data_IF_130139780710
#
_entry.id   IF_130139780710
#
_cell.length_a   1.000
_cell.length_b   1.000
_cell.length_c   1.000
_cell.angle_alpha   90.00
_cell.angle_beta   90.00
_cell.angle_gamma   90.00
#
_symmetry.space_group_name_H-M   'P 1'
#
loop_
_entity.id
_entity.type
_entity.pdbx_description
1 polymer ?
#
# COMPACT_ATOMS: atom_id res chain seq x y z
N UNK A 1 0.66 -3.61 -36.43
CA UNK A 1 -0.64 -3.43 -36.66
C UNK A 1 -1.21 -4.76 -36.50
N UNK A 2 -2.12 -4.72 -35.58
CA UNK A 2 -3.24 -5.57 -35.81
C UNK A 2 -4.38 -5.03 -36.49
N UNK A 3 -5.13 -6.20 -37.73
CA UNK A 3 -6.39 -5.76 -38.51
C UNK A 3 -6.89 -7.33 -38.17
N UNK A 4 -8.36 -6.80 -38.64
CA UNK A 4 -9.85 -7.61 -38.59
C UNK A 4 -9.49 -8.45 -39.59
N UNK A 5 -8.87 -7.71 -40.80
CA UNK A 5 -8.53 -8.68 -42.37
C UNK A 5 -7.23 -8.57 -42.48
N UNK A 6 -6.94 -9.74 -43.44
CA UNK A 6 -5.44 -9.50 -44.11
C UNK A 6 -5.46 -8.39 -44.82
N UNK A 7 -4.77 -7.70 -45.26
CA UNK A 7 -4.49 -6.51 -45.78
C UNK A 7 -3.48 -7.07 -47.47
N UNK A 8 -4.15 -6.55 -48.37
CA UNK A 8 -3.22 -6.77 -49.71
C UNK A 8 -2.71 -5.71 -50.23
N UNK A 9 -1.01 -5.64 -50.70
CA UNK A 9 -0.30 -4.67 -51.18
C UNK A 9 -1.03 -3.29 -51.76
N UNK A 10 -1.90 -3.58 -52.46
CA UNK A 10 -2.62 -2.90 -53.33
C UNK A 10 -4.28 -1.56 -52.57
N UNK A 11 -4.61 -2.27 -51.22
CA UNK A 11 -5.36 -1.99 -50.43
C UNK A 11 -5.07 -0.08 -49.98
N UNK A 12 -5.96 0.50 -50.17
CA UNK A 12 -6.21 1.42 -50.14
C UNK A 12 -6.63 1.77 -48.36
N UNK A 13 -5.63 2.09 -47.67
CA UNK A 13 -6.33 2.40 -46.19
C UNK A 13 -6.27 3.79 -45.38
N UNK A 14 -7.24 3.93 -44.85
CA UNK A 14 -7.36 5.47 -43.78
C UNK A 14 -6.82 5.31 -42.69
N UNK A 15 -6.36 5.80 -42.03
CA UNK A 15 -5.28 5.65 -40.84
C UNK A 15 -5.58 6.85 -40.22
N UNK A 16 -6.50 6.87 -39.13
CA UNK A 16 -6.79 8.00 -37.81
C UNK A 16 -5.65 7.62 -36.41
N UNK A 17 -5.23 8.75 -36.42
CA UNK A 17 -4.39 8.77 -34.58
C UNK A 17 -4.85 9.20 -33.79
N UNK A 18 -5.36 8.24 -33.14
CA UNK A 18 -5.30 8.94 -31.55
C UNK A 18 -4.58 9.79 -30.99
N UNK A 19 -5.19 11.08 -31.23
CA UNK A 19 -4.58 12.31 -31.06
C UNK A 19 -4.71 12.80 -29.84
N UNK A 20 -5.35 12.21 -28.67
CA UNK A 20 -5.53 12.54 -27.62
C UNK A 20 -4.00 11.85 -26.79
N UNK A 21 -4.40 10.24 -27.01
CA UNK A 21 -3.30 9.63 -26.42
C UNK A 21 -1.69 10.12 -26.67
N UNK A 22 -1.80 10.31 -28.35
CA UNK A 22 -0.49 10.95 -28.83
C UNK A 22 0.14 12.09 -28.37
N UNK A 23 -1.01 13.05 -27.95
CA UNK A 23 -0.34 13.82 -27.14
C UNK A 23 0.31 13.89 -26.07
N UNK A 24 -0.80 12.98 -25.18
CA UNK A 24 -0.10 12.71 -23.85
C UNK A 24 0.71 12.26 -24.03
N UNK A 25 1.67 11.33 -24.72
CA UNK A 25 3.33 10.80 -24.76
C UNK A 25 3.84 11.44 -25.24
N UNK A 26 3.41 12.69 -26.14
CA UNK A 26 4.36 13.59 -26.07
C UNK A 26 4.55 14.42 -25.34
N UNK A 27 3.88 15.01 -24.39
CA UNK A 27 4.22 15.58 -23.10
C UNK A 27 5.02 14.79 -22.40
N UNK A 28 4.49 13.72 -22.38
CA UNK A 28 5.46 12.79 -21.19
C UNK A 28 6.93 12.52 -21.56
N UNK A 29 7.13 12.65 -22.57
CA UNK A 29 8.68 12.40 -23.34
C UNK A 29 9.48 13.90 -23.27
N UNK A 30 8.91 14.87 -23.75
CA UNK A 30 9.02 15.96 -23.94
C UNK A 30 10.01 16.25 -22.47
N UNK A 31 8.89 15.71 -21.19
CA UNK A 31 9.49 16.39 -20.17
C UNK A 31 10.63 15.34 -19.80
N UNK A 32 10.70 14.33 -20.02
CA UNK A 32 11.46 13.42 -19.88
C UNK A 32 12.97 14.05 -20.17
N UNK A 33 13.23 14.81 -21.58
CA UNK A 33 14.42 15.22 -22.06
C UNK A 33 14.52 16.34 -21.08
N UNK A 34 13.81 16.94 -20.63
CA UNK A 34 13.94 18.49 -19.84
C UNK A 34 14.40 17.81 -18.34
N UNK A 35 13.65 17.10 -18.25
CA UNK A 35 14.15 16.51 -16.38
C UNK A 35 15.94 15.73 -16.88
N UNK A 36 15.78 14.68 -17.49
CA UNK A 36 17.31 14.15 -17.82
C UNK A 36 18.29 15.14 -18.45
N UNK A 37 18.27 16.16 -19.38
CA UNK A 37 18.90 17.35 -19.68
C UNK A 37 19.47 17.69 -18.42
N UNK A 38 18.84 18.19 -17.02
CA UNK A 38 18.85 19.31 -15.97
C UNK A 38 19.61 17.74 -15.44
N UNK A 39 19.31 16.83 -15.19
CA UNK A 39 19.78 15.58 -14.33
C UNK A 39 21.36 15.62 -14.72
N UNK A 40 21.60 15.43 -16.31
CA UNK A 40 23.13 15.61 -16.67
C UNK A 40 23.70 16.84 -16.53
N UNK A 41 23.32 17.58 -17.05
CA UNK A 41 23.91 18.89 -16.70
C UNK A 41 24.52 19.04 -15.02
N UNK A 42 23.39 19.14 -14.19
CA UNK A 42 23.77 19.50 -12.44
C UNK A 42 24.59 18.24 -12.03
N UNK A 43 24.51 16.65 -12.59
CA UNK A 43 25.23 15.64 -11.67
C UNK A 43 25.84 14.92 -12.41
N UNK A 44 25.90 15.35 -13.65
CA UNK A 44 27.06 14.09 -14.54
C UNK A 44 26.01 12.87 -15.12
N UNK A 45 24.62 12.75 -14.22
CA UNK A 45 24.43 10.94 -14.51
C UNK A 45 23.88 10.84 -15.91
N UNK A 46 23.56 9.34 -16.56
CA UNK A 46 22.55 9.19 -17.35
C UNK A 46 21.73 9.01 -17.59
N UNK A 47 20.59 9.23 -17.99
CA UNK A 47 19.19 8.41 -18.73
C UNK A 47 19.50 6.93 -19.03
N UNK A 48 19.28 5.79 -18.14
CA UNK A 48 19.81 4.80 -18.71
C UNK A 48 18.54 3.86 -19.08
N UNK A 49 17.46 4.25 -18.81
CA UNK A 49 16.17 3.70 -19.48
C UNK A 49 14.93 5.16 -18.98
N UNK A 50 14.03 4.62 -20.51
CA UNK A 50 12.73 5.84 -19.95
C UNK A 50 11.63 4.77 -20.48
N UNK A 51 11.13 4.54 -19.76
CA UNK A 51 9.68 3.58 -19.98
C UNK A 51 8.33 4.67 -19.76
N UNK A 52 7.47 4.73 -21.09
CA UNK A 52 6.53 5.70 -21.22
C UNK A 52 5.03 4.57 -21.58
N UNK A 53 4.60 3.88 -20.14
CA UNK A 53 3.32 3.24 -19.96
C UNK A 53 2.72 3.37 -19.11
N UNK A 54 1.80 2.96 -18.56
CA UNK A 54 0.42 3.19 -17.46
C UNK A 54 1.45 4.12 -16.44
N UNK A 55 2.69 3.42 -16.31
CA UNK A 55 3.74 4.40 -15.21
C UNK A 55 4.96 5.28 -15.62
N UNK A 56 5.07 6.23 -16.02
CA UNK A 56 6.25 7.09 -16.43
C UNK A 56 7.84 7.08 -15.91
N UNK A 57 8.71 6.50 -16.12
CA UNK A 57 9.36 6.34 -15.13
C UNK A 57 10.81 6.31 -16.28
N UNK A 58 11.79 7.30 -15.39
CA UNK A 58 13.33 7.44 -15.94
C UNK A 58 14.47 6.78 -15.30
N UNK A 59 15.08 6.00 -15.71
CA UNK A 59 16.15 5.28 -14.87
C UNK A 59 17.54 5.89 -14.88
N UNK A 60 17.95 6.46 -13.84
CA UNK A 60 19.54 7.35 -13.85
C UNK A 60 20.78 6.44 -13.16
N UNK A 61 21.85 6.01 -13.85
CA UNK A 61 22.62 5.76 -13.27
C UNK A 61 23.58 6.24 -11.97
N UNK A 62 23.06 7.12 -11.21
CA UNK A 62 23.64 7.55 -10.26
C UNK A 62 22.41 7.95 -8.78
N UNK A 63 22.62 8.28 -7.66
CA UNK A 63 21.85 8.22 -6.67
C UNK A 63 21.42 9.58 -6.38
N UNK A 64 20.17 10.10 -6.49
CA UNK A 64 19.44 11.79 -6.13
C UNK A 64 18.78 11.05 -5.13
N UNK A 65 18.86 12.21 -4.34
CA UNK A 65 17.85 12.78 -3.30
C UNK A 65 16.61 13.80 -3.26
N UNK A 66 15.97 13.46 -2.50
CA UNK A 66 14.86 14.36 -2.62
C UNK A 66 14.84 15.54 -2.70
N UNK A 67 15.86 15.89 -2.38
CA UNK A 67 15.80 17.45 -1.84
C UNK A 67 16.20 18.01 -3.64
N UNK A 68 17.50 17.18 -4.18
CA UNK A 68 17.80 16.96 -5.72
C UNK A 68 16.64 16.95 -6.43
N UNK A 69 15.87 15.88 -6.65
CA UNK A 69 15.12 15.74 -7.51
C UNK A 69 13.91 16.98 -7.30
N UNK A 70 13.14 17.67 -6.48
CA UNK A 70 12.22 19.07 -6.22
C UNK A 70 13.38 20.22 -6.41
N UNK A 71 14.73 20.01 -6.77
CA UNK A 71 15.37 21.37 -7.74
C UNK A 71 15.45 21.33 -9.13
N UNK A 72 15.36 19.54 -9.36
CA UNK A 72 15.40 19.42 -10.91
C UNK A 72 13.59 19.52 -11.21
N UNK A 73 12.70 19.35 -10.31
CA UNK A 73 11.34 19.50 -10.69
C UNK A 73 10.90 20.97 -11.00
N UNK A 74 11.42 21.48 -10.10
CA UNK A 74 11.24 22.99 -9.63
C UNK A 74 12.14 23.60 -11.57
N UNK A 75 13.36 23.34 -11.64
CA UNK A 75 14.24 23.78 -12.83
C UNK A 75 13.28 23.45 -14.29
N UNK A 76 12.59 22.29 -13.96
CA UNK A 76 11.88 21.56 -15.07
C UNK A 76 10.38 22.43 -15.40
N UNK A 77 10.16 23.02 -14.53
CA UNK A 77 8.61 23.77 -14.29
C UNK A 77 9.14 25.24 -15.06
N UNK A 78 10.26 25.78 -14.51
CA UNK A 78 11.12 27.08 -15.04
C UNK A 78 10.85 26.79 -16.41
N UNK A 79 11.24 26.01 -17.29
CA UNK A 79 11.24 25.69 -18.49
C UNK A 79 10.27 25.63 -19.61
N UNK A 80 9.21 24.92 -18.95
CA UNK A 80 8.09 25.50 -19.25
C UNK A 80 7.21 27.06 -19.39
N UNK A 81 7.46 27.49 -17.95
CA UNK A 81 7.24 28.91 -17.97
C UNK A 81 8.14 29.79 -18.57
N UNK A 82 9.06 29.43 -18.92
CA UNK A 82 9.84 30.05 -20.27
C UNK A 82 9.55 30.18 -21.70
N UNK A 83 8.68 28.57 -21.55
CA UNK A 83 8.21 28.28 -23.23
C UNK A 83 9.47 27.89 -24.45
N UNK A 84 10.68 27.35 -23.63
CA UNK A 84 11.51 26.66 -24.37
C UNK A 84 10.94 26.15 -25.53
N UNK A 85 12.00 26.14 -26.69
CA UNK A 85 11.30 25.38 -28.18
C UNK A 85 12.04 23.89 -27.86
N UNK A 86 11.63 23.41 -28.81
CA UNK A 86 11.71 21.68 -29.27
C UNK A 86 12.20 21.86 -30.72
N UNK A 87 13.62 21.58 -30.80
CA UNK A 87 13.80 22.06 -32.08
C UNK A 87 14.27 20.72 -32.71
N UNK A 88 14.01 19.57 -33.75
CA UNK A 88 14.32 18.72 -34.29
C UNK A 88 14.97 18.55 -36.23
N UNK A 89 16.01 18.25 -35.73
CA UNK A 89 17.09 18.12 -36.67
C UNK A 89 17.65 17.15 -37.39
N UNK A 90 18.23 17.09 -38.47
CA UNK A 90 19.05 15.78 -39.00
C UNK A 90 20.05 16.13 -39.44
N UNK A 91 21.06 16.82 -38.43
CA UNK A 91 22.34 17.52 -38.86
C UNK A 91 22.99 16.58 -39.72
N UNK A 92 23.90 17.13 -40.51
CA UNK A 92 24.78 16.51 -41.50
C UNK A 92 26.24 15.79 -40.85
N UNK A 93 27.05 15.22 -40.92
CA UNK A 93 28.25 14.06 -40.57
C UNK A 93 29.28 15.12 -40.06
N UNK A 94 29.05 16.10 -40.96
CA UNK A 94 30.51 16.88 -40.47
C UNK A 94 29.82 17.88 -39.27
N UNK A 95 28.63 18.65 -39.15
CA UNK A 95 27.87 19.32 -37.73
C UNK A 95 27.87 17.96 -36.82
N UNK A 96 27.10 16.96 -37.06
CA UNK A 96 27.27 15.56 -36.19
C UNK A 96 28.11 15.34 -34.93
N UNK A 97 29.67 15.57 -35.74
CA UNK A 97 30.94 15.71 -35.33
C UNK A 97 31.50 16.27 -34.24
N UNK A 98 30.87 17.84 -34.14
CA UNK A 98 30.69 18.58 -33.63
C UNK A 98 30.08 18.90 -32.56
N UNK A 99 29.12 18.39 -32.64
CA UNK A 99 27.72 18.36 -31.90
C UNK A 99 27.75 17.21 -30.48
N UNK A 100 28.27 18.68 -29.43
CA UNK A 100 27.65 17.82 -27.83
C UNK A 100 26.39 17.19 -28.20
N UNK A 101 25.88 15.85 -27.74
CA UNK A 101 24.94 15.55 -27.46
C UNK A 101 24.91 14.20 -26.66
N UNK A 102 23.72 13.43 -25.70
CA UNK A 102 23.80 12.41 -25.60
C UNK A 102 22.84 11.45 -26.73
N UNK A 103 23.18 10.39 -25.92
CA UNK A 103 23.20 9.33 -26.71
C UNK A 103 23.13 7.69 -26.13
N UNK A 104 21.94 7.44 -26.07
CA UNK A 104 21.82 5.84 -25.60
C UNK A 104 22.43 4.78 -26.73
N UNK A 105 22.44 5.23 -27.67
CA UNK A 105 23.09 4.07 -28.50
C UNK A 105 24.56 4.69 -29.51
N UNK A 106 25.42 3.97 -29.87
CA UNK A 106 26.18 4.85 -30.86
C UNK A 106 25.40 4.49 -32.82
N UNK A 107 24.96 5.80 -32.64
CA UNK A 107 24.39 5.88 -34.00
C UNK A 107 25.51 6.41 -34.97
N UNK A 108 25.51 6.11 -36.52
CA UNK A 108 26.44 6.76 -37.50
C UNK A 108 25.43 7.07 -38.64
N UNK A 109 24.46 7.19 -38.47
CA UNK A 109 23.99 7.48 -39.89
C UNK A 109 22.27 7.98 -39.67
N UNK A 110 21.72 8.90 -39.95
CA UNK A 110 20.16 9.73 -39.97
C UNK A 110 20.37 10.10 -38.45
N UNK A 111 20.93 10.45 -37.55
CA UNK A 111 20.65 11.13 -36.87
C UNK A 111 19.89 12.10 -36.18
N UNK A 112 18.38 11.95 -35.75
CA UNK A 112 18.00 12.47 -35.51
C UNK A 112 18.26 13.81 -34.29
N UNK A 113 18.96 14.97 -34.04
CA UNK A 113 18.84 15.45 -32.81
C UNK A 113 17.64 16.39 -32.44
N UNK A 114 17.24 16.20 -30.96
CA UNK A 114 16.29 17.11 -30.12
C UNK A 114 17.07 17.81 -29.38
N UNK A 115 16.92 19.26 -29.83
CA UNK A 115 17.26 20.50 -28.88
C UNK A 115 16.30 20.96 -27.90
N UNK A 116 16.47 20.93 -26.68
CA UNK A 116 15.68 21.72 -26.07
C UNK A 116 16.53 23.01 -25.75
N UNK A 117 15.92 23.92 -26.02
CA UNK A 117 17.09 25.48 -25.75
C UNK A 117 17.60 25.47 -24.24
N UNK A 118 19.05 25.77 -24.21
CA UNK A 118 19.59 25.07 -22.95
C UNK A 118 18.97 24.31 -21.99
N UNK A 119 18.51 23.17 -22.27
CA UNK A 119 18.08 22.09 -21.26
C UNK A 119 18.72 20.93 -21.95
N UNK A 120 18.72 20.33 -23.17
CA UNK A 120 18.94 19.01 -23.79
C UNK A 120 19.24 19.35 -25.31
N UNK A 121 20.50 18.32 -25.05
CA UNK A 121 20.80 18.07 -26.74
C UNK A 121 20.69 16.69 -27.01
N UNK A 122 19.43 15.76 -27.49
CA UNK A 122 19.95 14.56 -26.99
C UNK A 122 19.68 13.67 -28.65
N UNK A 123 19.89 12.57 -29.34
CA UNK A 123 19.81 11.87 -30.42
C UNK A 123 18.33 10.97 -29.99
N UNK A 124 17.11 11.65 -30.70
CA UNK A 124 15.80 11.05 -30.28
C UNK A 124 14.65 10.72 -31.71
N UNK A 125 14.37 9.96 -31.79
CA UNK A 125 13.82 9.47 -33.03
C UNK A 125 12.15 9.78 -32.87
N UNK A 126 11.49 9.91 -31.81
CA UNK A 126 10.23 9.65 -31.30
C UNK A 126 9.41 11.49 -31.22
N UNK A 127 8.28 11.39 -31.19
CA UNK A 127 7.55 12.58 -31.61
C UNK A 127 8.13 13.84 -30.02
N UNK A 128 7.65 14.34 -30.16
CA UNK A 128 7.92 15.77 -29.10
C UNK A 128 7.16 16.97 -29.32
N UNK A 129 6.42 17.87 -28.24
CA UNK A 129 5.81 19.01 -28.09
C UNK A 129 6.48 20.06 -29.58
N UNK A 130 5.65 21.19 -29.62
CA UNK A 130 7.02 21.90 -30.33
C UNK A 130 7.66 22.67 -29.17
N UNK A 131 6.78 23.24 -27.85
CA UNK A 131 7.37 24.44 -27.35
C UNK A 131 6.86 23.54 -25.89
N UNK A 132 8.00 23.96 -24.85
CA UNK A 132 7.82 23.06 -23.32
C UNK A 132 6.53 23.96 -22.49
N UNK A 133 5.85 25.15 -23.15
CA UNK A 133 4.67 25.06 -22.75
C UNK A 133 3.38 24.39 -22.77
N UNK A 134 3.63 23.79 -24.33
CA UNK A 134 3.03 22.29 -24.48
C UNK A 134 2.45 21.06 -23.62
N UNK A 135 3.99 21.26 -22.86
CA UNK A 135 3.79 20.11 -21.52
C UNK A 135 2.76 20.31 -20.64
N UNK A 136 2.86 21.99 -20.47
CA UNK A 136 2.09 22.21 -18.92
C UNK A 136 2.38 22.58 -17.79
N UNK A 137 2.89 20.83 -17.38
CA UNK A 137 3.84 20.67 -15.90
C UNK A 137 4.39 19.60 -15.97
N UNK A 138 5.49 19.68 -15.47
CA UNK A 138 6.08 18.05 -14.64
C UNK A 138 5.90 18.12 -13.20
N UNK A 139 5.76 16.83 -13.07
CA UNK A 139 5.89 15.95 -11.53
C UNK A 139 6.62 15.31 -11.05
N UNK A 140 7.70 15.23 -10.31
CA UNK A 140 8.01 13.81 -9.93
C UNK A 140 7.31 13.52 -9.31
N UNK A 141 6.57 11.89 -9.02
CA UNK A 141 5.53 11.71 -7.95
C UNK A 141 6.39 10.63 -6.92
N UNK A 142 7.46 9.98 -7.47
CA UNK A 142 8.51 9.37 -6.09
C UNK A 142 9.48 8.48 -7.13
N UNK A 143 10.59 7.92 -6.11
CA UNK A 143 11.64 7.24 -6.57
C UNK A 143 12.12 6.48 -5.81
N UNK A 144 12.79 5.38 -6.45
CA UNK A 144 13.43 3.97 -5.52
C UNK A 144 15.03 4.02 -6.11
N UNK A 145 15.59 2.92 -5.62
CA UNK A 145 16.60 2.76 -5.88
C UNK A 145 16.72 1.74 -6.86
N UNK A 146 17.82 1.86 -7.90
CA UNK A 146 17.28 0.82 -8.83
C UNK A 146 18.73 0.62 -9.77
N UNK A 147 19.59 -0.69 -9.91
CA UNK A 147 20.36 -1.07 -10.36
C UNK A 147 21.80 -0.38 -10.26
N UNK A 148 22.04 0.26 -9.28
CA UNK A 148 22.82 0.83 -8.94
C UNK A 148 23.21 2.31 -8.97
N UNK A 149 21.47 2.96 -9.40
CA UNK A 149 21.22 4.16 -9.48
C UNK A 149 19.82 4.38 -8.76
N UNK A 150 19.06 5.20 -10.13
CA UNK A 150 17.66 5.35 -9.29
C UNK A 150 16.37 5.67 -10.51
N UNK A 151 15.33 5.27 -10.20
CA UNK A 151 14.61 4.95 -10.39
C UNK A 151 12.99 6.11 -10.24
N UNK A 152 13.25 6.80 -11.25
CA UNK A 152 11.72 8.08 -10.79
C UNK A 152 10.74 8.46 -11.62
N UNK A 153 9.60 8.37 -10.35
CA UNK A 153 8.53 8.13 -11.37
C UNK A 153 8.10 9.35 -11.73
N UNK A 154 7.58 9.51 -12.66
CA UNK A 154 6.95 11.56 -13.06
C UNK A 154 5.45 10.95 -14.19
N UNK A 155 5.13 12.76 -13.86
CA UNK A 155 4.11 12.59 -14.86
C UNK A 155 3.92 14.00 -15.13
N UNK A 156 3.85 14.36 -16.42
CA UNK A 156 3.43 15.27 -17.48
C UNK A 156 2.49 16.07 -17.83
N UNK A 157 2.27 17.20 -17.82
CA UNK A 157 0.58 17.41 -18.75
C UNK A 157 -0.58 16.70 -18.39
N UNK A 158 -1.41 16.27 -18.75
CA UNK A 158 -2.83 15.91 -18.72
C UNK A 158 -3.02 14.65 -17.72
N UNK A 159 -1.82 13.81 -17.90
CA UNK A 159 -1.33 12.93 -16.77
C UNK A 159 -1.35 13.02 -15.41
N UNK A 160 -0.45 14.25 -15.17
CA UNK A 160 0.10 14.85 -14.01
C UNK A 160 -1.16 16.32 -13.74
N UNK A 161 -2.18 16.29 -14.60
CA UNK A 161 -3.32 16.98 -13.92
C UNK A 161 -4.40 15.98 -13.64
N UNK A 162 -4.42 14.62 -14.02
CA UNK A 162 -5.70 13.97 -13.34
C UNK A 162 -4.64 13.38 -12.33
N UNK A 163 -3.52 13.00 -12.38
CA UNK A 163 -3.27 12.53 -11.04
C UNK A 163 -3.49 13.33 -9.60
N UNK A 164 -3.03 14.92 -10.04
CA UNK A 164 -3.35 15.77 -9.07
C UNK A 164 -4.91 16.16 -8.35
N UNK A 165 -5.68 15.58 -9.65
CA UNK A 165 -7.36 15.94 -9.75
C UNK A 165 -8.22 14.60 -8.91
N UNK A 166 -7.39 13.30 -8.70
CA UNK A 166 -7.58 12.09 -8.29
C UNK A 166 -7.13 12.38 -6.61
N UNK A 167 -5.69 13.07 -6.27
CA UNK A 167 -5.23 13.04 -5.18
C UNK A 167 -6.02 14.46 -4.14
N UNK A 168 -6.28 15.07 -4.95
CA UNK A 168 -7.45 16.33 -4.61
C UNK A 168 -8.65 15.83 -3.83
N UNK A 169 -9.53 14.82 -4.52
CA UNK A 169 -10.66 13.94 -4.37
C UNK A 169 -10.75 13.54 -3.36
N UNK A 170 -9.59 12.58 -3.25
CA UNK A 170 -8.72 11.89 -1.97
C UNK A 170 -8.95 12.61 -0.76
N UNK A 171 -7.98 13.64 -0.91
CA UNK A 171 -7.68 14.69 0.20
C UNK A 171 -9.37 15.65 0.94
N UNK A 172 -9.71 15.63 -0.29
CA UNK A 172 -11.31 16.36 0.26
C UNK A 172 -12.25 15.08 0.95
N UNK A 173 -12.16 14.17 0.51
CA UNK A 173 -13.16 12.98 0.92
C UNK A 173 -12.45 13.04 2.58
N UNK A 174 -10.64 12.86 2.89
CA UNK A 174 -10.96 12.55 4.32
C UNK A 174 -10.81 13.54 4.52
N UNK A 175 -10.46 14.96 4.26
CA UNK A 175 -10.57 16.44 5.03
C UNK A 175 -12.30 16.28 5.58
N UNK A 176 -13.40 16.03 4.69
CA UNK A 176 -14.70 15.77 5.04
C UNK A 176 -15.25 14.92 6.29
N UNK A 177 -14.45 13.79 6.07
CA UNK A 177 -14.65 12.69 7.36
C UNK A 177 -14.14 13.41 8.89
N UNK A 178 -12.92 13.74 8.77
CA UNK A 178 -12.20 14.31 9.78
C UNK A 178 -12.92 15.78 10.06
N UNK A 179 -13.99 16.73 9.58
CA UNK A 179 -14.29 17.85 9.78
C UNK A 179 -13.58 18.81 10.22
N UNK A 180 -12.35 18.63 8.97
CA UNK A 180 -11.23 19.71 9.29
C UNK A 180 -11.14 20.38 7.69
N UNK A 181 -10.58 21.36 7.57
CA UNK A 181 -10.06 21.96 6.30
C UNK A 181 -9.00 21.27 5.61
N UNK A 182 -8.66 20.89 4.08
CA UNK A 182 -7.52 19.94 3.71
C UNK A 182 -6.52 20.80 3.66
N UNK A 183 -5.89 21.61 4.37
CA UNK A 183 -4.71 22.43 4.42
C UNK A 183 -4.27 21.36 5.83
N UNK A 184 -5.25 21.33 6.74
CA UNK A 184 -5.21 20.65 8.40
C UNK A 184 -5.44 19.00 8.53
N UNK A 185 -5.41 18.48 7.27
CA UNK A 185 -5.87 17.42 7.34
C UNK A 185 -4.76 16.19 7.64
N UNK A 186 -3.10 16.47 7.75
CA UNK A 186 -2.73 15.28 8.42
C UNK A 186 -2.36 15.92 10.13
N UNK A 187 -2.38 17.18 10.26
CA UNK A 187 -2.62 17.38 12.13
C UNK A 187 -3.99 16.61 12.45
N UNK A 188 -5.20 16.89 11.77
CA UNK A 188 -6.21 16.31 12.34
C UNK A 188 -6.35 14.47 12.05
N UNK A 189 -5.54 13.75 10.80
CA UNK A 189 -5.52 12.68 11.08
C UNK A 189 -4.60 12.08 12.41
N UNK A 190 -3.42 12.66 12.36
CA UNK A 190 -2.54 12.42 14.02
C UNK A 190 -3.38 12.69 15.02
N UNK A 191 -3.97 13.83 15.47
CA UNK A 191 -5.21 13.25 16.71
C UNK A 191 -6.40 12.49 16.74
N UNK A 192 -6.91 12.26 15.47
CA UNK A 192 -7.94 10.84 15.18
C UNK A 192 -7.25 10.44 16.05
N UNK A 193 -6.12 9.43 15.24
CA UNK A 193 -5.06 8.78 15.71
C UNK A 193 -4.73 8.24 16.60
N UNK A 194 -4.22 9.62 17.58
CA UNK A 194 -4.12 9.19 19.28
C UNK A 194 -5.18 9.17 19.73
N UNK A 195 -6.39 9.70 19.56
CA UNK A 195 -7.86 9.92 20.40
C UNK A 195 -7.87 8.09 20.10
N UNK A 196 -8.33 7.51 18.99
CA UNK A 196 -8.24 6.49 18.56
C UNK A 196 -7.64 4.95 19.25
N UNK A 197 -6.85 5.38 19.32
CA UNK A 197 -5.25 4.71 20.15
C UNK A 197 -5.96 4.78 21.71
N UNK A 198 -6.13 5.84 22.59
CA UNK A 198 -6.58 5.91 23.58
C UNK A 198 -7.98 5.07 24.05
N UNK A 199 -9.07 5.19 23.20
CA UNK A 199 -10.11 4.66 23.10
C UNK A 199 -10.00 3.43 23.12
N UNK A 200 -9.29 2.78 22.32
CA UNK A 200 -8.52 0.86 22.71
C UNK A 200 -7.86 0.90 23.53
N UNK A 201 -7.84 1.38 23.91
CA UNK A 201 -6.33 1.45 25.60
C UNK A 201 -7.90 1.11 26.33
N UNK A 202 -8.82 2.39 26.69
CA UNK A 202 -9.38 2.18 27.81
C UNK A 202 -10.39 1.10 27.31
N UNK A 203 -10.91 0.93 26.69
CA UNK A 203 -11.80 -0.16 26.03
C UNK A 203 -11.57 -1.60 26.80
N UNK A 204 -9.89 -1.79 26.59
CA UNK A 204 -9.36 -2.63 27.11
C UNK A 204 -9.07 -2.80 28.41
N UNK A 205 -9.01 -1.84 29.22
CA UNK A 205 -8.89 -1.35 30.54
C UNK A 205 -10.54 -2.31 30.94
N UNK A 206 -11.47 -1.69 30.45
CA UNK A 206 -12.85 -1.33 30.75
C UNK A 206 -13.15 -3.24 30.75
N UNK A 207 -13.08 -4.21 29.49
CA UNK A 207 -12.94 -5.28 29.23
C UNK A 207 -12.51 -6.46 30.69
N UNK A 208 -11.22 -5.62 31.13
CA UNK A 208 -10.53 -6.36 31.87
C UNK A 208 -11.13 -6.26 33.49
N UNK A 209 -11.29 -4.94 33.83
CA UNK A 209 -12.38 -4.46 34.83
C UNK A 209 -13.51 -5.93 35.16
N UNK A 210 -14.07 -5.30 34.08
CA UNK A 210 -15.54 -6.52 33.69
C UNK A 210 -15.11 -7.56 34.23
N UNK A 211 -14.27 -8.03 33.75
CA UNK A 211 -13.97 -9.95 33.58
C UNK A 211 -13.31 -10.41 35.39
N UNK A 212 -12.80 -9.20 35.89
CA UNK A 212 -12.19 -9.24 37.11
C UNK A 212 -13.54 -9.07 37.86
N UNK A 213 -14.31 -8.20 38.07
CA UNK A 213 -16.11 -8.12 38.54
C UNK A 213 -16.25 -9.26 38.49
N UNK A 214 -16.61 -10.20 37.85
CA UNK A 214 -17.75 -11.48 36.88
C UNK A 214 -16.42 -12.42 37.93
N UNK A 215 -15.29 -12.14 37.77
CA UNK A 215 -14.64 -13.15 38.75
C UNK A 215 -14.73 -13.25 39.69
N UNK A 216 -14.61 -12.14 40.81
CA UNK A 216 -14.70 -12.33 41.77
C UNK A 216 -16.21 -12.62 42.62
N UNK A 217 -16.99 -11.95 41.50
CA UNK A 217 -18.75 -12.40 41.88
C UNK A 217 -18.95 -14.02 42.21
N UNK A 218 -18.31 -14.75 41.65
CA UNK A 218 -18.54 -16.34 41.45
C UNK A 218 -17.89 -16.74 42.74
N UNK A 219 -19.15 -17.36 43.44
CA UNK A 219 -19.27 -17.85 45.01
C UNK A 219 -18.48 -19.43 44.42
N UNK A 220 -18.23 -19.61 45.90
CA UNK A 220 -18.04 -20.67 46.24
C UNK A 220 -18.84 -21.92 46.24
N UNK A 221 -19.20 -23.29 44.93
CA UNK A 221 -19.91 -24.07 45.11
C UNK A 221 -19.02 -25.36 44.36
N UNK A 222 -20.04 -26.44 44.86
CA UNK A 222 -19.28 -27.67 44.85
C UNK A 222 -19.92 -28.08 43.10
N UNK A 223 -20.69 -27.30 42.19
CA UNK A 223 -21.03 -27.39 40.83
C UNK A 223 -19.91 -27.07 39.80
N UNK A 224 -19.33 -27.38 38.17
CA UNK A 224 -19.18 -26.87 37.18
C UNK A 224 -19.45 -25.71 37.29
N UNK A 225 -18.35 -24.69 37.59
CA UNK A 225 -18.27 -23.37 37.22
C UNK A 225 -18.65 -23.60 35.50
N UNK A 226 -19.40 -22.82 34.69
CA UNK A 226 -19.50 -22.68 33.44
C UNK A 226 -19.63 -21.26 33.11
N UNK A 227 -19.05 -20.24 32.27
CA UNK A 227 -19.29 -18.90 31.52
C UNK A 227 -18.76 -19.55 30.46
N UNK A 228 -19.73 -18.38 29.99
CA UNK A 228 -19.89 -17.93 27.90
C UNK A 228 -19.82 -16.35 28.10
N UNK A 229 -18.90 -15.89 26.88
CA UNK A 229 -18.34 -14.23 26.71
C UNK A 229 -18.50 -14.44 25.58
N UNK A 230 -18.65 -13.17 24.98
CA UNK A 230 -19.13 -13.37 23.34
C UNK A 230 -17.81 -12.74 22.96
N UNK A 231 -16.67 -12.09 23.54
CA UNK A 231 -15.55 -11.38 23.12
C UNK A 231 -14.87 -11.48 23.98
N UNK A 232 -13.84 -12.44 24.59
CA UNK A 232 -13.06 -12.42 25.75
C UNK A 232 -11.41 -12.62 25.02
N UNK A 233 -10.25 -11.79 25.36
CA UNK A 233 -8.94 -12.41 24.89
C UNK A 233 -8.54 -14.01 25.58
N UNK A 234 -7.94 -15.14 25.26
CA UNK A 234 -7.94 -15.88 25.75
C UNK A 234 -6.54 -15.94 27.03
N UNK A 235 -6.11 -14.98 27.39
CA UNK A 235 -5.07 -14.99 28.47
C UNK A 235 -6.04 -14.32 29.61
N UNK A 236 -6.88 -13.78 29.38
CA UNK A 236 -7.95 -13.12 30.53
C UNK A 236 -9.42 -14.00 30.58
N UNK A 237 -9.24 -15.47 29.80
CA UNK A 237 -10.41 -15.77 29.53
C UNK A 237 -9.88 -17.46 30.49
N UNK A 238 -7.95 -17.60 30.51
CA UNK A 238 -7.19 -18.38 31.11
C UNK A 238 -7.21 -17.88 32.60
N UNK A 239 -6.62 -16.42 32.76
CA UNK A 239 -7.53 -16.21 34.17
C UNK A 239 -8.10 -16.26 35.03
N UNK A 240 -9.68 -15.75 34.24
CA UNK A 240 -10.67 -16.24 35.10
C UNK A 240 -10.85 -17.51 34.79
N UNK A 241 -11.11 -18.70 34.37
CA UNK A 241 -10.92 -20.19 34.88
C UNK A 241 -9.81 -20.60 35.84
N UNK A 242 -8.95 -20.42 35.46
CA UNK A 242 -7.93 -20.67 36.92
C UNK A 242 -8.35 -19.79 38.74
N UNK A 243 -9.22 -18.50 37.88
CA UNK A 243 -9.48 -18.00 39.53
C UNK A 243 -11.16 -18.65 39.75
N UNK A 244 -11.36 -19.33 38.88
CA UNK A 244 -12.78 -19.82 39.23
C UNK A 244 -12.42 -21.29 39.79
N UNK A 245 -11.35 -21.91 39.06
CA UNK A 245 -10.73 -23.19 39.47
C UNK A 245 -10.62 -23.34 41.36
N UNK A 246 -10.02 -21.97 41.38
CA UNK A 246 -10.47 -22.10 43.48
C UNK A 246 -11.68 -22.20 43.93
N UNK A 247 -13.01 -21.88 43.47
CA UNK A 247 -14.13 -21.67 43.69
C UNK A 247 -14.52 -23.02 43.76
N UNK A 248 -14.41 -24.19 43.10
CA UNK A 248 -15.20 -25.25 42.85
C UNK A 248 -14.63 -26.63 43.29
N UNK A 249 -14.83 -27.27 43.59
CA UNK A 249 -14.46 -28.76 43.80
C UNK A 249 -14.14 -29.50 42.67
N UNK A 250 -14.97 -28.91 41.59
CA UNK A 250 -14.95 -29.80 40.35
C UNK A 250 -13.77 -29.21 39.23
N UNK A 251 -14.38 -28.06 38.00
CA UNK A 251 -13.74 -27.45 37.09
C UNK A 251 -13.99 -26.25 37.13
N UNK A 252 -13.63 -25.29 36.18
CA UNK A 252 -14.56 -24.23 35.59
C UNK A 252 -13.89 -24.13 34.21
N UNK A 253 -15.16 -23.50 33.31
CA UNK A 253 -15.10 -23.72 31.88
C UNK A 253 -15.59 -22.66 31.65
N UNK A 254 -14.42 -21.78 30.99
CA UNK A 254 -14.91 -20.45 30.32
C UNK A 254 -14.74 -21.05 28.40
N UNK A 255 -15.83 -20.24 27.80
CA UNK A 255 -16.29 -20.24 26.37
C UNK A 255 -16.09 -18.78 25.93
N UNK A 256 -15.22 -18.20 24.38
CA UNK A 256 -15.36 -17.45 24.04
C UNK A 256 -15.31 -17.24 22.69
N UNK A 257 -17.15 -16.46 22.15
CA UNK A 257 -17.07 -17.17 20.86
C UNK A 257 -18.94 -17.17 20.92
N UNK A 258 -19.38 -17.44 19.68
CA UNK A 258 -21.06 -17.51 19.71
C UNK A 258 -21.08 -18.93 18.92
N UNK A 259 -22.56 -19.68 19.18
CA UNK A 259 -23.05 -20.39 18.56
C UNK A 259 -22.82 -20.90 16.80
N UNK A 260 -23.05 -19.36 16.07
CA UNK A 260 -22.60 -19.07 14.95
C UNK A 260 -20.64 -19.29 14.19
N UNK A 261 -19.99 -18.60 15.25
CA UNK A 261 -18.65 -18.66 15.20
C UNK A 261 -17.85 -20.07 16.00
N UNK A 262 -18.90 -20.59 16.61
CA UNK A 262 -17.66 -21.12 17.78
C UNK A 262 -17.25 -20.55 18.73
N UNK A 263 -16.27 -21.28 19.51
CA UNK A 263 -15.89 -21.14 20.84
C UNK A 263 -14.43 -21.27 21.05
N UNK A 264 -13.91 -20.25 21.43
CA UNK A 264 -12.28 -20.51 21.77
C UNK A 264 -12.66 -20.96 23.67
N UNK A 265 -11.86 -22.31 23.78
CA UNK A 265 -12.47 -22.05 25.62
C UNK A 265 -11.15 -22.26 25.95
N UNK A 266 -11.05 -21.75 27.63
CA UNK A 266 -10.26 -22.48 28.67
C UNK A 266 -10.90 -23.23 29.84
N UNK A 267 -10.47 -24.52 30.40
CA UNK A 267 -11.10 -24.98 31.77
C UNK A 267 -9.90 -25.13 32.32
N UNK A 268 -10.04 -25.19 33.57
CA UNK A 268 -9.28 -25.29 34.35
C UNK A 268 -9.73 -25.90 35.71
N UNK A 269 -8.85 -26.90 36.45
CA UNK A 269 -9.14 -27.81 37.73
C UNK A 269 -8.30 -27.89 38.76
N UNK A 270 -8.24 -27.92 40.08
CA UNK A 270 -7.51 -28.47 41.01
C UNK A 270 -7.43 -29.95 41.62
N UNK A 271 -8.76 -29.70 41.66
CA UNK A 271 -9.18 -31.52 41.99
C UNK A 271 -9.00 -32.48 40.87
N UNK A 272 -9.08 -32.19 39.42
CA UNK A 272 -9.20 -33.24 38.19
C UNK A 272 -7.90 -33.01 37.70
N UNK A 273 -7.41 -34.33 37.25
CA UNK A 273 -6.28 -34.34 36.18
C UNK A 273 -7.10 -34.23 34.60
N UNK A 274 -7.17 -32.93 34.26
CA UNK A 274 -7.18 -32.74 32.60
C UNK A 274 -6.50 -33.25 31.68
N UNK A 275 -5.53 -33.44 32.14
CA UNK A 275 -4.83 -34.35 30.78
C UNK A 275 -5.83 -35.93 30.77
N UNK A 276 -5.62 -36.48 31.57
CA UNK A 276 -6.80 -37.95 31.57
C UNK A 276 -7.92 -37.24 30.99
N UNK A 277 -8.68 -36.21 31.43
CA UNK A 277 -10.17 -36.17 30.56
C UNK A 277 -9.95 -35.47 29.44
N UNK A 278 -8.98 -35.06 28.99
CA UNK A 278 -8.31 -33.91 27.99
C UNK A 278 -9.47 -34.89 26.58
N UNK A 279 -9.35 -35.85 26.03
CA UNK A 279 -9.66 -36.80 24.75
C UNK A 279 -11.11 -36.76 24.60
N UNK A 280 -11.51 -36.84 26.08
CA UNK A 280 -13.32 -37.09 26.42
C UNK A 280 -13.79 -35.67 26.28
N UNK A 281 -13.35 -34.70 27.05
CA UNK A 281 -13.65 -33.26 26.73
C UNK A 281 -13.86 -32.37 25.51
N UNK A 282 -12.38 -32.71 24.45
CA UNK A 282 -11.95 -32.26 23.30
C UNK A 282 -13.01 -32.85 22.35
N UNK A 283 -13.45 -34.39 22.80
CA UNK A 283 -14.40 -35.08 21.54
C UNK A 283 -15.93 -34.27 22.05
N UNK A 284 -16.05 -33.94 22.97
CA UNK A 284 -17.84 -33.74 23.50
C UNK A 284 -17.87 -32.36 22.75
N UNK A 285 -16.90 -31.58 23.16
CA UNK A 285 -16.77 -30.02 22.67
C UNK A 285 -16.59 -29.98 20.63
N UNK A 286 -16.87 -30.89 20.13
CA UNK A 286 -16.08 -30.73 18.88
C UNK A 286 -15.08 -29.97 18.46
N UNK A 287 -14.21 -30.54 18.93
CA UNK A 287 -12.90 -29.19 18.63
C UNK A 287 -11.65 -29.68 18.89
N UNK A 288 -10.72 -29.09 19.33
CA UNK A 288 -9.37 -29.19 19.46
C UNK A 288 -8.83 -28.05 20.30
N UNK A 289 -7.44 -28.94 21.32
CA UNK A 289 -7.13 -28.31 21.92
C UNK A 289 -6.18 -29.20 22.79
N UNK A 290 -5.44 -28.73 24.03
CA UNK A 290 -4.82 -29.44 24.50
C UNK A 290 -4.37 -28.84 25.75
N UNK A 291 -3.40 -29.08 26.51
CA UNK A 291 -2.91 -28.34 27.84
C UNK A 291 -2.38 -29.65 28.88
N UNK A 292 -2.48 -28.85 30.32
CA UNK A 292 -1.05 -29.45 31.61
C UNK A 292 -2.63 -29.94 31.68
N UNK A 293 -2.06 -30.68 33.46
CA UNK A 293 -3.27 -31.23 34.55
C UNK A 293 -3.95 -30.37 35.23
N UNK A 294 -3.30 -29.18 34.71
CA UNK A 294 -4.66 -28.05 35.62
C UNK A 294 -5.19 -27.16 34.40
N UNK A 295 -4.94 -26.66 33.43
CA UNK A 295 -4.97 -26.44 32.37
C UNK A 295 -5.48 -27.02 31.20
N UNK A 296 -6.80 -26.88 30.34
CA UNK A 296 -7.05 -27.24 28.98
C UNK A 296 -7.25 -26.09 28.04
N UNK A 297 -7.04 -25.81 27.06
CA UNK A 297 -7.31 -24.79 26.00
C UNK A 297 -7.59 -25.35 24.54
N UNK A 298 -8.24 -25.02 23.60
CA UNK A 298 -8.89 -25.40 22.58
C UNK A 298 -10.27 -24.20 21.79
N UNK A 299 -10.42 -24.50 20.53
CA UNK A 299 -11.82 -24.51 20.35
C UNK A 299 -12.63 -25.58 20.14
N UNK A 300 -13.98 -24.88 20.24
CA UNK A 300 -14.95 -25.74 20.21
C UNK A 300 -16.00 -25.33 19.22
N UNK A 301 -16.79 -26.19 18.13
CA UNK A 301 -17.89 -26.02 17.35
C UNK A 301 -19.20 -26.23 17.63
N UNK A 302 -19.04 -26.86 18.72
CA UNK A 302 -20.44 -27.77 19.55
C UNK A 302 -21.26 -26.13 20.34
N UNK A 303 -22.47 -26.14 19.84
CA UNK A 303 -23.65 -24.87 20.45
C UNK A 303 -23.22 -24.81 22.15
N UNK A 304 -23.84 -23.90 22.70
CA UNK A 304 -23.65 -23.54 24.38
C UNK A 304 -24.38 -24.65 25.26
N UNK A 305 -25.77 -25.00 24.41
CA UNK A 305 -26.42 -25.66 25.07
C UNK A 305 -25.84 -27.40 25.26
N UNK A 306 -25.48 -27.69 24.46
CA UNK A 306 -24.43 -29.21 24.41
C UNK A 306 -23.32 -29.18 25.01
N UNK A 307 -22.69 -28.04 25.33
CA UNK A 307 -21.62 -27.75 25.87
C UNK A 307 -21.92 -27.72 27.65
N UNK A 308 -23.27 -27.49 27.90
CA UNK A 308 -23.82 -27.01 29.33
C UNK A 308 -24.35 -28.61 29.74
N UNK A 309 -25.02 -29.38 28.82
CA UNK A 309 -25.23 -30.31 29.21
C UNK A 309 -24.02 -31.55 29.37
N UNK A 310 -23.24 -31.50 28.23
CA UNK A 310 -22.08 -32.26 28.56
C UNK A 310 -21.30 -31.98 29.97
N UNK A 311 -21.23 -31.01 30.69
CA UNK A 311 -20.31 -30.69 31.54
C UNK A 311 -21.49 -31.03 32.69
N UNK A 312 -22.53 -31.27 32.55
CA UNK A 312 -23.43 -31.23 33.61
C UNK A 312 -23.55 -32.22 34.21
N UNK A 313 -23.78 -33.64 32.81
CA UNK A 313 -23.51 -35.04 33.20
C UNK A 313 -22.75 -35.76 33.44
N UNK A 314 -21.51 -35.17 32.80
CA UNK A 314 -20.02 -35.84 33.43
C UNK A 314 -19.03 -35.12 34.42
N UNK A 315 -19.22 -33.95 35.15
CA UNK A 315 -18.28 -33.56 36.28
C UNK A 315 -19.82 -33.32 37.53
#
# INVERSE_FOLDING_TARGET
>A
HYTDKPLSISDEISCEIDWEQRFRRMQNHSGEHIVSGIVHTLYGYENVGFHLGDDVTIDFDGELTREQLLDVEKRANEAIYKNVKFICEYPDEEALKNLNYRSKLELTENVRIVTVEGYDVCACCAPHVYSAGEIGIIKILDFARHRGGIRVHLLCGKDALEDYETKYDNLRSVATALCTKQNETAPAFKKFNEEHGALKAELAALKRELAQQKASAIENTDECILIFEADTDMNDLRKFVLNGAEKTAKLCAGFSGSDSSGYRFAIASKSIDLREKSKIIISALNGRGGGSSELLQGNSESAKNEIEKFFKENF
#
